data_IF_020320688724
#
_entry.id   IF_020320688724
#
_cell.length_a   1.000
_cell.length_b   1.000
_cell.length_c   1.000
_cell.angle_alpha   90.00
_cell.angle_beta   90.00
_cell.angle_gamma   90.00
#
_symmetry.space_group_name_H-M   'P 1'
#
loop_
_entity.id
_entity.type
_entity.pdbx_description
1 polymer ?
#
# COMPACT_ATOMS: atom_id res chain seq x y z
N UNK A 1 12.74 8.25 -6.58
CA UNK A 1 12.85 9.66 -7.39
C UNK A 1 12.74 9.19 -9.02
N UNK A 2 13.78 8.01 -9.06
CA UNK A 2 13.83 8.24 -10.62
C UNK A 2 12.69 7.55 -11.64
N UNK A 3 11.78 6.88 -10.79
CA UNK A 3 10.34 6.39 -11.60
C UNK A 3 9.65 7.43 -11.81
N UNK A 4 9.50 8.29 -11.87
CA UNK A 4 8.61 9.56 -11.57
C UNK A 4 9.36 9.74 -12.97
N UNK A 5 10.41 10.52 -13.37
CA UNK A 5 10.87 11.25 -14.21
C UNK A 5 11.21 10.55 -15.52
N UNK A 6 10.70 9.58 -15.83
CA UNK A 6 11.09 8.52 -16.91
C UNK A 6 9.64 8.79 -18.14
N UNK A 7 8.42 8.70 -17.41
CA UNK A 7 7.24 9.27 -17.92
C UNK A 7 7.23 10.14 -18.83
N UNK A 8 7.70 11.09 -18.38
CA UNK A 8 7.69 13.01 -18.91
C UNK A 8 8.36 12.87 -20.32
N UNK A 9 9.52 11.71 -20.78
CA UNK A 9 10.15 12.00 -21.76
C UNK A 9 9.36 11.89 -23.47
N UNK A 10 8.30 10.94 -23.31
CA UNK A 10 7.66 10.95 -24.28
C UNK A 10 6.17 11.61 -24.69
N UNK A 11 5.95 12.62 -24.20
CA UNK A 11 5.39 14.08 -24.44
C UNK A 11 5.52 15.07 -23.75
N UNK A 12 5.52 16.53 -24.45
CA UNK A 12 5.91 17.23 -24.13
C UNK A 12 4.77 18.15 -23.41
N UNK A 13 4.17 17.40 -22.56
CA UNK A 13 2.94 17.97 -21.69
C UNK A 13 3.26 18.60 -20.17
N UNK A 14 3.78 19.94 -19.77
CA UNK A 14 3.95 20.65 -18.96
C UNK A 14 2.56 19.93 -18.22
N UNK A 15 3.17 18.89 -17.09
CA UNK A 15 2.48 18.28 -16.24
C UNK A 15 2.75 19.40 -14.65
N UNK A 16 1.34 19.52 -13.72
CA UNK A 16 1.02 19.81 -12.52
C UNK A 16 0.67 18.61 -11.81
N UNK A 17 0.79 18.69 -10.30
CA UNK A 17 -0.08 18.77 -9.55
C UNK A 17 -1.11 19.54 -9.03
N UNK A 18 -2.23 19.18 -9.40
CA UNK A 18 -3.50 20.31 -8.96
C UNK A 18 -4.17 19.94 -8.16
N UNK A 19 -3.86 18.70 -7.52
CA UNK A 19 -4.54 18.87 -6.13
C UNK A 19 -4.27 17.20 -5.51
N UNK A 20 -3.94 17.10 -3.97
CA UNK A 20 -3.24 16.27 -3.46
C UNK A 20 -4.28 15.93 -2.02
N UNK A 21 -4.94 14.38 -1.86
CA UNK A 21 -6.33 14.46 -1.34
C UNK A 21 -5.32 13.38 -0.33
N UNK A 22 -5.86 13.34 1.06
CA UNK A 22 -5.43 12.12 2.17
C UNK A 22 -6.12 11.46 2.05
N UNK A 23 -5.38 10.02 2.12
CA UNK A 23 -6.96 8.31 2.30
C UNK A 23 -5.72 7.98 3.60
N UNK A 24 -6.96 6.67 4.17
CA UNK A 24 -5.91 5.99 5.05
C UNK A 24 -5.15 5.61 5.32
N UNK A 25 -4.38 5.11 3.83
CA UNK A 25 -3.20 4.86 3.82
C UNK A 25 -2.09 5.62 2.80
N UNK A 26 -2.71 6.51 2.65
CA UNK A 26 -1.36 7.62 2.38
C UNK A 26 -1.97 8.51 1.07
N UNK A 27 -1.63 8.87 0.14
CA UNK A 27 -2.20 10.21 -0.75
C UNK A 27 -2.73 9.82 -1.99
N UNK A 28 -3.78 10.99 -2.42
CA UNK A 28 -4.05 10.27 -3.99
C UNK A 28 -3.38 11.72 -5.02
N UNK A 29 -2.90 12.06 -5.83
CA UNK A 29 -2.04 13.10 -6.72
C UNK A 29 -2.53 12.86 -7.41
N UNK A 30 -3.58 14.43 -7.89
CA UNK A 30 -3.99 14.97 -8.66
C UNK A 30 -3.17 15.30 -10.04
N UNK A 31 -3.08 15.18 -11.26
CA UNK A 31 -2.62 16.02 -12.35
C UNK A 31 -3.28 16.35 -13.30
N UNK A 32 -2.99 17.41 -13.96
CA UNK A 32 -3.06 18.29 -14.83
C UNK A 32 -2.23 18.79 -15.81
N UNK A 33 -2.66 19.60 -17.22
CA UNK A 33 -1.76 20.31 -17.48
C UNK A 33 -1.63 21.42 -16.74
N UNK A 34 -0.36 22.00 -16.65
CA UNK A 34 -0.16 23.39 -15.85
C UNK A 34 -0.60 24.21 -16.49
N UNK A 35 -1.20 24.71 -17.85
CA UNK A 35 -2.13 25.65 -17.67
C UNK A 35 -3.72 25.56 -17.60
N UNK A 36 -4.32 24.63 -16.95
CA UNK A 36 -5.49 24.26 -17.05
C UNK A 36 -5.57 24.60 -15.72
N UNK A 37 -4.25 24.81 -14.70
CA UNK A 37 -4.21 25.22 -13.27
C UNK A 37 -5.05 26.71 -13.31
N UNK A 38 -6.32 26.98 -12.45
CA UNK A 38 -7.14 28.03 -12.23
C UNK A 38 -7.96 28.58 -13.33
N UNK A 39 -8.09 27.10 -14.40
CA UNK A 39 -9.03 27.24 -15.02
C UNK A 39 -10.56 27.51 -15.20
N UNK A 40 -11.12 28.14 -15.51
CA UNK A 40 -12.85 28.33 -15.06
C UNK A 40 -13.74 26.68 -15.41
N UNK A 41 -14.24 26.43 -14.26
CA UNK A 41 -15.80 25.60 -14.49
C UNK A 41 -16.21 25.66 -15.73
N UNK A 42 -16.16 24.06 -16.23
CA UNK A 42 -16.88 23.84 -17.44
C UNK A 42 -16.31 24.02 -18.63
N UNK A 43 -14.74 24.71 -18.33
CA UNK A 43 -14.08 24.28 -19.75
C UNK A 43 -13.44 22.72 -19.83
N UNK A 44 -13.15 21.81 -21.36
CA UNK A 44 -12.81 20.52 -21.26
C UNK A 44 -11.11 20.69 -20.98
N UNK A 45 -10.93 20.08 -19.59
CA UNK A 45 -9.52 19.94 -19.79
C UNK A 45 -8.35 19.73 -21.31
N UNK A 46 -7.35 19.87 -21.25
CA UNK A 46 -6.71 19.66 -22.37
C UNK A 46 -5.78 18.53 -21.95
N UNK A 47 -6.00 18.06 -21.17
CA UNK A 47 -5.54 16.49 -20.96
C UNK A 47 -7.21 15.40 -21.03
N UNK A 48 -7.40 14.22 -22.09
CA UNK A 48 -8.05 13.12 -22.29
C UNK A 48 -7.25 12.47 -21.03
N UNK A 49 -8.43 11.89 -19.55
CA UNK A 49 -8.69 10.44 -19.37
C UNK A 49 -7.01 10.97 -18.22
N UNK A 50 -7.30 11.47 -17.40
CA UNK A 50 -5.75 11.39 -16.28
C UNK A 50 -6.13 10.40 -15.15
N UNK A 51 -5.70 9.41 -14.95
CA UNK A 51 -5.53 8.56 -13.60
C UNK A 51 -4.83 8.99 -12.61
N UNK A 52 -4.92 9.56 -11.22
CA UNK A 52 -4.52 9.83 -10.37
C UNK A 52 -3.47 8.84 -9.88
N UNK A 53 -2.03 9.51 -9.50
CA UNK A 53 -1.28 8.30 -8.69
C UNK A 53 -1.90 8.01 -7.45
N UNK A 54 -1.86 7.45 -7.39
CA UNK A 54 -2.22 6.38 -5.35
C UNK A 54 -0.56 6.07 -4.89
N UNK A 55 -0.46 6.73 -3.71
CA UNK A 55 0.93 6.34 -2.89
C UNK A 55 0.25 5.50 -1.50
N UNK A 56 1.04 4.75 -1.47
CA UNK A 56 0.94 4.15 0.10
C UNK A 56 2.01 4.26 1.15
N UNK A 57 1.76 5.29 1.86
CA UNK A 57 3.06 5.98 2.41
C UNK A 57 3.61 4.80 3.60
N UNK A 58 2.58 3.72 4.39
CA UNK A 58 3.23 2.93 5.09
C UNK A 58 4.27 1.80 4.21
N UNK A 59 3.81 1.56 3.39
CA UNK A 59 4.49 0.12 1.91
C UNK A 59 5.34 0.91 1.13
N UNK A 60 5.65 2.32 1.41
CA UNK A 60 6.60 2.95 0.06
C UNK A 60 6.13 2.58 -1.15
N UNK A 61 4.86 2.52 -1.42
CA UNK A 61 4.34 1.86 -2.73
C UNK A 61 3.65 3.26 -3.59
N UNK A 62 3.85 2.68 -4.92
CA UNK A 62 2.81 3.81 -6.25
C UNK A 62 2.38 2.70 -6.38
N UNK A 63 0.38 2.98 -6.32
CA UNK A 63 -0.37 2.22 -6.75
C UNK A 63 -0.99 2.16 -8.35
N UNK A 64 -0.58 1.83 -9.33
CA UNK A 64 -1.01 2.20 -10.85
C UNK A 64 -2.36 1.95 -10.86
N UNK A 65 -2.91 2.54 -11.05
CA UNK A 65 -4.75 2.75 -11.62
C UNK A 65 -5.26 2.68 -12.56
N UNK A 66 -6.68 1.70 -13.19
CA UNK A 66 -6.75 1.83 -14.16
C UNK A 66 -7.56 3.17 -14.38
N UNK A 67 -7.33 3.55 -15.53
CA UNK A 67 -8.23 4.71 -15.70
C UNK A 67 -9.66 4.60 -16.43
N UNK A 68 -10.13 3.24 -16.29
CA UNK A 68 -11.47 2.83 -16.16
C UNK A 68 -12.27 2.96 -15.02
N UNK A 69 -11.75 3.00 -14.13
CA UNK A 69 -12.42 2.73 -13.08
C UNK A 69 -12.17 3.98 -11.94
N UNK A 70 -13.49 5.11 -11.55
CA UNK A 70 -13.31 5.72 -10.61
C UNK A 70 -12.23 5.35 -9.41
N UNK A 71 -11.93 6.99 -9.15
CA UNK A 71 -10.65 6.62 -8.22
C UNK A 71 -10.92 6.53 -6.42
N UNK A 72 -12.43 6.87 -6.50
CA UNK A 72 -12.97 6.16 -5.09
C UNK A 72 -13.28 4.40 -4.80
N UNK A 73 -13.35 4.32 -5.72
CA UNK A 73 -13.20 2.55 -6.04
C UNK A 73 -11.89 2.08 -6.24
N UNK A 74 -11.01 2.50 -6.46
CA UNK A 74 -9.53 2.40 -6.20
C UNK A 74 -9.26 2.60 -4.87
N UNK A 75 -9.62 3.29 -4.31
CA UNK A 75 -9.16 3.81 -2.80
C UNK A 75 -9.94 2.29 -2.00
N UNK A 76 -11.17 2.22 -2.07
CA UNK A 76 -11.71 1.57 -1.60
C UNK A 76 -11.09 -0.38 -1.28
N UNK A 77 -11.03 -0.64 -2.61
CA UNK A 77 -10.76 -1.81 -3.18
C UNK A 77 -9.11 -2.20 -2.55
N UNK A 78 -8.10 -0.92 -2.42
CA UNK A 78 -6.63 -1.17 -2.18
C UNK A 78 -7.30 -1.55 -0.60
N UNK A 79 -7.95 0.04 0.29
CA UNK A 79 -8.08 -0.05 1.94
C UNK A 79 -8.44 -2.29 2.63
N UNK A 80 -9.83 -2.41 1.08
CA UNK A 80 -10.22 -3.99 1.44
C UNK A 80 -8.62 -5.19 1.18
N UNK A 81 -7.50 -4.41 0.46
CA UNK A 81 -6.47 -5.67 -0.16
C UNK A 81 -5.60 -5.08 0.94
N UNK A 82 -5.66 -3.89 2.07
CA UNK A 82 -4.32 -4.32 3.01
C UNK A 82 -5.05 -4.92 4.41
N UNK A 83 -6.28 -4.51 4.56
CA UNK A 83 -7.19 -5.10 6.08
C UNK A 83 -7.23 -6.69 5.50
N UNK A 84 -7.01 -7.22 4.52
CA UNK A 84 -6.84 -8.64 3.94
C UNK A 84 -5.27 -9.15 4.25
N UNK A 85 -4.17 -8.43 4.07
CA UNK A 85 -3.07 -8.69 4.30
C UNK A 85 -2.36 -8.51 5.64
N UNK A 86 -3.05 -7.49 5.83
CA UNK A 86 -3.08 -7.19 7.71
C UNK A 86 -3.42 -8.63 8.67
N UNK A 87 -5.08 -8.85 8.10
CA UNK A 87 -5.08 -10.48 9.04
C UNK A 87 -4.48 -11.46 8.75
N UNK A 88 -3.95 -11.78 7.52
CA UNK A 88 -3.06 -12.62 7.35
C UNK A 88 -1.53 -12.61 8.03
N UNK A 89 -1.05 -11.67 8.18
CA UNK A 89 0.67 -11.54 8.63
C UNK A 89 -0.33 -11.54 9.97
N UNK A 90 -1.51 -11.03 10.96
CA UNK A 90 -1.81 -11.40 12.16
C UNK A 90 -1.95 -12.95 12.45
N UNK A 91 -2.62 -13.61 11.40
CA UNK A 91 -2.92 -15.28 11.77
C UNK A 91 -1.64 -15.92 11.15
N UNK A 92 -0.41 -15.36 10.72
CA UNK A 92 0.81 -16.22 10.36
C UNK A 92 1.63 -16.11 12.05
N UNK A 93 1.78 -14.82 12.49
CA UNK A 93 2.20 -14.18 14.03
C UNK A 93 1.88 -15.25 14.72
N UNK A 94 0.48 -15.68 14.77
CA UNK A 94 0.09 -16.09 15.73
C UNK A 94 0.07 -17.79 15.91
N UNK A 95 0.17 -18.24 14.74
CA UNK A 95 0.64 -19.84 14.50
C UNK A 95 1.62 -19.66 14.92
N UNK A 96 2.96 -18.55 14.83
CA UNK A 96 4.06 -18.45 15.12
C UNK A 96 4.44 -19.07 16.18
N UNK A 97 4.08 -18.25 17.07
CA UNK A 97 3.83 -18.00 18.17
C UNK A 97 3.45 -19.41 18.99
N UNK A 98 2.16 -19.59 18.97
CA UNK A 98 1.83 -21.36 19.33
C UNK A 98 3.02 -22.00 19.11
N UNK A 99 3.60 -22.51 17.46
CA UNK A 99 4.68 -23.67 17.08
C UNK A 99 5.78 -23.36 18.29
N UNK A 100 6.10 -21.57 18.62
CA UNK A 100 7.24 -21.92 19.76
C UNK A 100 6.61 -22.33 21.20
N UNK A 101 5.63 -21.80 21.60
CA UNK A 101 5.10 -22.24 22.47
C UNK A 101 4.81 -24.03 23.14
N UNK A 102 4.68 -24.54 22.15
CA UNK A 102 4.51 -26.02 21.91
C UNK A 102 6.17 -26.59 21.76
N UNK A 103 6.98 -26.12 20.83
CA UNK A 103 8.46 -26.43 20.83
C UNK A 103 9.14 -25.79 22.51
N UNK A 104 9.01 -25.22 23.17
CA UNK A 104 9.29 -24.79 24.67
C UNK A 104 8.99 -26.08 25.75
N UNK A 105 7.38 -26.29 25.58
CA UNK A 105 6.84 -27.07 26.41
C UNK A 105 7.44 -28.84 25.99
N UNK A 106 7.97 -28.87 25.07
CA UNK A 106 8.20 -30.37 24.49
C UNK A 106 10.27 -30.39 24.62
N UNK A 107 10.66 -29.24 24.73
CA UNK A 107 12.04 -29.19 25.28
C UNK A 107 11.80 -29.14 27.16
N UNK A 108 11.01 -28.80 27.29
CA UNK A 108 11.21 -28.74 28.98
C UNK A 108 10.82 -30.12 29.49
N UNK A 109 9.36 -30.81 28.47
CA UNK A 109 9.09 -32.05 28.70
C UNK A 109 10.36 -33.08 29.08
N UNK A 110 11.26 -33.04 27.52
CA UNK A 110 12.50 -33.72 27.54
C UNK A 110 13.47 -33.69 28.95
N UNK A 111 13.28 -32.63 29.59
CA UNK A 111 14.39 -32.51 30.94
C UNK A 111 13.74 -33.45 31.73
N UNK A 112 13.35 -34.32 32.00
CA UNK A 112 13.05 -35.62 33.44
C UNK A 112 14.19 -35.39 33.56
N UNK A 113 14.17 -35.01 34.73
CA UNK A 113 15.83 -35.54 35.94
C UNK A 113 15.65 -36.56 36.42
N UNK A 114 16.27 -37.83 35.54
CA UNK A 114 16.11 -38.76 35.84
C UNK A 114 17.78 -39.33 36.42
N UNK A 115 18.11 -38.80 38.03
CA UNK A 115 19.18 -39.24 38.52
C UNK A 115 18.77 -38.39 39.86
N UNK A 116 18.67 -38.76 41.07
CA UNK A 116 19.09 -39.51 41.63
C UNK A 116 18.27 -40.73 42.72
N UNK A 117 18.52 -42.16 42.66
CA UNK A 117 18.58 -42.93 42.95
C UNK A 117 19.72 -43.89 43.21
N UNK A 118 20.16 -44.04 44.57
CA UNK A 118 21.20 -44.74 44.80
C UNK A 118 22.30 -44.47 45.77
N UNK A 119 22.03 -45.36 47.40
CA UNK A 119 22.79 -45.31 48.57
C UNK A 119 23.29 -44.41 49.19
#
# INVERSE_FOLDING_TARGET
>A
MAELARAERTKNLDLAISRVEPVSFGWVFYWCARRDIGRPAGQRPSLGGNVPFLVDRENERLIRGATTRPVPRQVTDYERRLRREGHARNAAAKRAAQQRSTATTATTDDRCPSQVAGY
#
